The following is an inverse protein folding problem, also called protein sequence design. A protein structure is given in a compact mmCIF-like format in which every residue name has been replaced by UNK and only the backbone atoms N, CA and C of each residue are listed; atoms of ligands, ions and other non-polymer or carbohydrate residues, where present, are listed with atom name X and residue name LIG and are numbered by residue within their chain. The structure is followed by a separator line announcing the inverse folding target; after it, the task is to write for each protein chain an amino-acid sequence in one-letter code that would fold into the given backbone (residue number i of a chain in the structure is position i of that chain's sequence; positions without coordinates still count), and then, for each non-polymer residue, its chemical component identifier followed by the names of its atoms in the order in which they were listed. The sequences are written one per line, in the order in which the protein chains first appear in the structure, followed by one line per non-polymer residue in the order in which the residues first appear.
data_IF_857021239066
#
_entry.id   IF_857021239066
#
_cell.length_a   1.000
_cell.length_b   1.000
_cell.length_c   1.000
_cell.angle_alpha   90.00
_cell.angle_beta   90.00
_cell.angle_gamma   90.00
#
_symmetry.space_group_name_H-M   'P 1'
#
loop_
_entity.id
_entity.type
_entity.pdbx_description
1 polymer ?
#
# COMPACT_ATOMS: atom_id res chain seq x y z
N UNK A 1 24.19 10.74 -3.75
CA UNK A 1 23.65 8.93 -3.50
C UNK A 1 23.73 8.39 -2.42
N UNK A 2 22.40 9.11 -1.72
CA UNK A 2 21.68 9.11 -0.51
C UNK A 2 21.17 6.52 -0.79
N UNK A 3 22.17 6.02 0.00
CA UNK A 3 21.41 4.70 0.35
C UNK A 3 20.16 4.69 0.65
N UNK A 4 18.99 4.31 0.36
CA UNK A 4 17.96 4.26 0.91
C UNK A 4 17.65 2.95 1.78
N UNK A 5 18.64 1.91 1.81
CA UNK A 5 18.56 0.88 2.06
C UNK A 5 18.95 0.60 3.82
N UNK A 6 19.25 1.48 4.20
CA UNK A 6 19.93 1.41 5.57
C UNK A 6 18.63 1.79 6.87
N UNK A 7 17.53 0.81 6.13
CA UNK A 7 16.31 1.29 7.77
C UNK A 7 15.74 0.13 8.21
N UNK A 8 16.02 -0.17 9.21
CA UNK A 8 15.44 -1.20 10.00
C UNK A 8 14.32 -1.94 9.25
N UNK A 9 13.11 -1.31 8.43
CA UNK A 9 12.59 -1.70 7.77
C UNK A 9 12.43 -2.29 6.36
N UNK A 10 13.90 -1.95 6.17
CA UNK A 10 14.44 -2.47 4.70
C UNK A 10 14.60 -4.24 4.99
N UNK A 11 15.38 -4.31 6.41
CA UNK A 11 15.61 -5.57 6.60
C UNK A 11 14.30 -6.68 7.14
N UNK A 12 13.66 -6.44 7.70
CA UNK A 12 12.31 -6.65 8.25
C UNK A 12 11.35 -6.90 6.94
N UNK A 13 11.55 -6.45 5.94
CA UNK A 13 11.00 -6.54 4.27
C UNK A 13 11.62 -7.43 2.82
N UNK A 14 13.09 -7.87 3.45
CA UNK A 14 13.65 -8.53 3.14
C UNK A 14 13.11 -9.98 2.28
N UNK A 15 12.04 -10.80 3.47
CA UNK A 15 11.80 -11.99 3.15
C UNK A 15 10.61 -11.54 2.03
N UNK A 16 9.88 -10.48 2.28
CA UNK A 16 8.62 -10.36 0.93
C UNK A 16 9.12 -9.87 0.26
N UNK A 17 10.46 -8.93 -0.21
CA UNK A 17 10.66 -9.01 -1.28
C UNK A 17 11.48 -10.30 -2.27
N UNK A 18 11.79 -11.23 -1.50
CA UNK A 18 12.35 -12.30 -1.76
C UNK A 18 11.76 -12.96 -2.51
N UNK A 19 10.55 -13.51 -2.01
CA UNK A 19 8.82 -14.17 -2.13
C UNK A 19 8.49 -13.57 -3.11
N UNK A 20 8.36 -12.45 -3.21
CA UNK A 20 7.94 -11.24 -4.32
C UNK A 20 8.64 -11.49 -5.60
N UNK A 21 9.84 -11.91 -6.08
CA UNK A 21 10.91 -12.10 -7.01
C UNK A 21 11.27 -13.26 -7.21
N UNK A 22 10.42 -14.24 -6.64
CA UNK A 22 10.15 -15.98 -6.84
C UNK A 22 8.68 -15.76 -7.78
N UNK A 23 7.88 -15.04 -7.32
CA UNK A 23 6.57 -15.48 -7.57
C UNK A 23 6.39 -14.53 -8.73
N UNK A 24 7.20 -13.30 -8.76
CA UNK A 24 7.14 -12.91 -10.46
C UNK A 24 7.91 -13.63 -11.19
N UNK A 25 9.09 -14.57 -11.49
CA UNK A 25 9.29 -15.09 -11.57
C UNK A 25 8.54 -16.39 -12.05
N UNK A 26 7.59 -16.54 -11.81
CA UNK A 26 6.71 -17.63 -12.06
C UNK A 26 6.81 -18.78 -11.03
N UNK A 27 7.55 -18.85 -9.69
CA UNK A 27 7.75 -19.66 -8.77
C UNK A 27 6.95 -19.49 -7.66
N UNK A 28 6.39 -20.50 -6.84
CA UNK A 28 5.90 -20.05 -5.52
C UNK A 28 6.69 -19.59 -4.78
N UNK A 29 5.46 -18.29 -3.71
CA UNK A 29 6.24 -17.24 -2.81
C UNK A 29 7.43 -17.94 -2.13
N UNK A 30 7.18 -19.13 -1.40
CA UNK A 30 8.02 -19.30 -0.54
C UNK A 30 6.99 -19.70 0.73
N UNK A 31 7.00 -20.27 1.87
CA UNK A 31 6.58 -20.18 3.27
C UNK A 31 6.35 -18.85 3.99
N UNK A 32 7.40 -18.58 3.81
CA UNK A 32 8.00 -17.55 4.65
C UNK A 32 6.95 -15.94 4.67
N UNK A 33 5.83 -16.00 3.71
CA UNK A 33 4.64 -14.93 3.83
C UNK A 33 3.58 -15.38 4.07
N UNK A 34 2.59 -14.47 4.72
CA UNK A 34 0.94 -15.12 4.90
C UNK A 34 0.32 -15.21 4.08
N UNK A 35 -0.57 -16.18 3.88
CA UNK A 35 -1.13 -16.89 3.01
C UNK A 35 -2.12 -16.15 2.18
N UNK A 36 -2.35 -14.51 3.42
CA UNK A 36 -3.50 -13.61 2.26
C UNK A 36 -2.82 -12.74 1.58
N UNK A 37 -1.74 -12.75 1.98
CA UNK A 37 -0.83 -11.95 0.85
C UNK A 37 -0.15 -12.82 -0.30
N UNK A 38 -0.19 -13.80 -0.30
CA UNK A 38 0.56 -15.07 -1.57
C UNK A 38 -0.69 -15.09 -2.23
N UNK A 39 -2.33 -14.88 -1.66
CA UNK A 39 -3.50 -14.94 -2.52
C UNK A 39 -3.66 -13.48 -3.16
N UNK A 40 -3.18 -12.47 -2.62
CA UNK A 40 -3.33 -10.90 -3.42
C UNK A 40 -2.25 -11.54 -4.66
N UNK A 41 -1.40 -11.70 -3.88
CA UNK A 41 -0.40 -11.54 -5.38
C UNK A 41 -1.07 -12.53 -6.58
N UNK A 42 -1.74 -13.95 -6.77
CA UNK A 42 -2.56 -14.30 -7.30
C UNK A 42 -3.45 -13.55 -7.62
N UNK A 43 -4.39 -13.19 -7.12
CA UNK A 43 -5.67 -12.38 -7.94
C UNK A 43 -5.20 -10.96 -9.02
N UNK A 44 -4.14 -10.61 -8.10
CA UNK A 44 -3.70 -9.12 -9.10
C UNK A 44 -2.91 -10.22 -10.36
N UNK A 45 -2.50 -11.05 -10.56
CA UNK A 45 -1.60 -11.54 -11.64
C UNK A 45 -2.64 -12.41 -12.65
N UNK A 46 -3.87 -13.08 -12.00
CA UNK A 46 -4.88 -13.35 -12.66
C UNK A 46 -5.50 -12.10 -13.10
N UNK A 47 -5.63 -10.66 -12.28
CA UNK A 47 -6.13 -9.57 -13.69
C UNK A 47 -5.33 -9.19 -14.14
N UNK A 48 -4.31 -9.39 -14.56
CA UNK A 48 -3.14 -8.68 -15.17
C UNK A 48 -2.63 -7.23 -14.91
N UNK A 49 -2.56 -7.55 -13.08
CA UNK A 49 -2.61 -6.17 -12.49
C UNK A 49 -0.99 -5.90 -12.84
N UNK A 50 -0.75 -4.78 -13.46
CA UNK A 50 1.02 -4.49 -13.61
C UNK A 50 1.56 -3.67 -12.41
N UNK A 51 2.73 -3.95 -11.81
CA UNK A 51 3.76 -3.79 -10.93
C UNK A 51 3.25 -1.93 -10.78
N UNK A 52 3.81 -1.42 -12.21
CA UNK A 52 3.76 -0.20 -12.66
C UNK A 52 2.66 0.56 -13.17
N UNK A 53 1.62 0.23 -12.53
CA UNK A 53 0.25 0.55 -12.97
C UNK A 53 -0.08 2.15 -12.59
N UNK A 54 0.21 3.48 -13.31
CA UNK A 54 -0.35 4.55 -12.88
C UNK A 54 -2.33 4.02 -12.67
N UNK A 55 -2.89 4.26 -11.34
CA UNK A 55 -4.28 4.29 -11.46
C UNK A 55 -4.71 4.88 -12.02
N UNK A 56 -5.93 4.72 -12.90
CA UNK A 56 -7.13 5.93 -13.46
C UNK A 56 -7.50 6.53 -12.84
N UNK A 57 -7.33 8.30 -13.29
CA UNK A 57 -8.17 9.55 -12.14
C UNK A 57 -9.50 9.04 -12.11
N UNK A 58 -9.68 8.61 -10.44
CA UNK A 58 -11.03 8.45 -10.10
C UNK A 58 -11.43 10.12 -9.31
N UNK A 59 -12.76 10.23 -10.06
CA UNK A 59 -13.61 11.33 -9.94
C UNK A 59 -13.67 11.21 -8.12
N UNK A 60 -13.16 12.20 -6.98
CA UNK A 60 -13.59 12.20 -5.70
C UNK A 60 -14.62 12.77 -5.70
N UNK A 61 -15.35 12.05 -4.76
CA UNK A 61 -16.49 12.84 -4.45
C UNK A 61 -16.93 14.19 -3.70
N UNK A 62 -17.48 14.62 -4.49
CA UNK A 62 -17.97 16.53 -4.28
C UNK A 62 -17.98 16.67 -2.13
N UNK A 63 -18.82 15.70 -1.89
CA UNK A 63 -19.02 15.17 -0.38
C UNK A 63 -19.18 13.85 -0.02
N UNK A 64 -18.07 13.59 1.62
CA UNK A 64 -17.84 12.26 1.51
C UNK A 64 -18.57 12.36 3.12
N UNK A 65 -19.68 11.69 3.76
CA UNK A 65 -20.14 11.81 5.03
C UNK A 65 -18.58 11.09 5.71
N UNK A 66 -18.05 9.74 5.30
CA UNK A 66 -16.68 9.37 5.80
C UNK A 66 -15.82 10.63 5.81
N UNK A 67 -15.47 11.33 4.64
CA UNK A 67 -14.33 11.86 5.30
C UNK A 67 -14.81 13.12 6.31
N UNK A 68 -15.91 13.60 6.09
CA UNK A 68 -17.32 14.87 7.10
C UNK A 68 -16.80 14.15 8.59
N UNK A 69 -17.39 12.94 8.71
CA UNK A 69 -16.93 11.92 9.80
C UNK A 69 -15.69 11.61 10.44
N UNK A 70 -14.44 11.48 9.77
CA UNK A 70 -13.10 11.24 9.77
C UNK A 70 -12.34 12.71 10.25
N UNK A 71 -12.85 13.58 9.88
CA UNK A 71 -12.11 15.35 9.36
C UNK A 71 -11.76 15.52 11.35
N UNK A 72 -11.95 15.29 12.30
CA UNK A 72 -11.34 15.47 13.87
C UNK A 72 -10.90 14.97 13.99
N UNK A 73 -10.42 13.49 13.96
CA UNK A 73 -9.57 12.18 14.05
C UNK A 73 -8.35 13.00 13.25
N UNK A 74 -8.36 13.13 11.89
CA UNK A 74 -6.99 13.44 10.67
C UNK A 74 -6.88 14.40 11.27
N UNK A 75 -7.52 15.89 11.81
CA UNK A 75 -6.93 17.15 12.22
C UNK A 75 -5.89 16.33 13.75
N UNK A 76 -6.25 15.40 14.38
CA UNK A 76 -5.71 15.30 15.83
C UNK A 76 -4.59 14.30 15.55
N UNK A 77 -4.47 13.75 14.16
CA UNK A 77 -3.57 12.82 14.10
C UNK A 77 -2.12 13.47 13.21
N UNK A 78 -2.55 14.26 11.94
CA UNK A 78 -1.65 15.01 11.10
C UNK A 78 -0.70 15.70 12.06
N UNK A 79 -0.77 16.49 13.19
CA UNK A 79 0.77 16.65 13.55
C UNK A 79 1.44 15.89 14.03
N UNK A 80 1.23 14.89 14.52
CA UNK A 80 1.95 13.96 15.11
C UNK A 80 3.07 12.97 14.46
N UNK A 81 2.40 12.96 12.62
CA UNK A 81 2.76 12.46 11.38
C UNK A 81 3.91 13.19 10.86
N UNK A 82 3.79 14.72 11.42
CA UNK A 82 4.88 15.94 11.04
C UNK A 82 6.15 15.63 11.10
N UNK A 83 6.87 15.79 9.92
CA UNK A 83 8.95 15.69 9.59
C UNK A 83 9.08 14.14 9.63
N UNK A 84 8.25 13.23 9.06
CA UNK A 84 8.11 11.85 8.60
C UNK A 84 8.13 11.72 7.08
N UNK A 85 9.21 10.85 6.75
CA UNK A 85 8.71 10.63 5.15
C UNK A 85 7.15 9.55 5.64
N UNK A 86 6.56 10.02 5.90
CA UNK A 86 4.97 9.31 5.92
C UNK A 86 3.82 10.01 5.26
N UNK A 87 2.60 9.27 4.85
CA UNK A 87 1.07 9.56 3.98
C UNK A 87 0.30 9.07 4.88
N UNK A 88 -0.42 9.89 4.97
CA UNK A 88 -1.73 8.85 5.98
C UNK A 88 -2.87 9.26 4.63
N UNK A 89 -3.79 8.65 3.95
CA UNK A 89 -4.54 8.34 3.60
C UNK A 89 -5.89 7.73 4.06
N UNK A 90 -7.00 8.54 3.15
CA UNK A 90 -8.16 8.03 3.72
C UNK A 90 -9.04 7.82 2.58
N UNK A 91 -9.12 6.36 2.00
CA UNK A 91 -10.08 5.21 1.12
C UNK A 91 -11.27 4.88 1.94
N UNK A 92 -12.23 5.04 0.64
CA UNK A 92 -13.71 4.30 0.66
C UNK A 92 -13.85 2.82 1.10
N UNK A 93 -14.98 2.09 0.52
CA UNK A 93 -15.12 0.78 0.48
C UNK A 93 -14.77 0.30 -0.69
N UNK A 94 -14.59 1.19 -2.01
CA UNK A 94 -14.36 1.01 -2.92
C UNK A 94 -13.29 1.61 -3.78
N UNK A 95 -11.96 1.31 -2.09
CA UNK A 95 -10.23 1.94 -2.32
C UNK A 95 -10.59 3.39 -3.12
N UNK A 96 -11.35 4.33 -2.92
CA UNK A 96 -11.46 6.00 -4.06
C UNK A 96 -10.84 6.45 -2.63
N UNK A 97 -9.92 6.98 -3.09
CA UNK A 97 -8.90 8.09 -2.26
C UNK A 97 -9.72 10.02 -2.09
N UNK A 98 -9.58 9.87 -0.60
CA UNK A 98 -10.69 10.31 -0.37
C UNK A 98 -10.17 11.79 0.22
N UNK A 99 -9.10 11.85 0.63
CA UNK A 99 -8.00 12.68 1.84
C UNK A 99 -6.55 12.17 1.99
#
# INVERSE_FOLDING_TARGET
MTSIDDTPAAAALAPVRRARERFLGGRPPGEDIPDALAEAWRRARFLGVRRDLTPPPAPVPAHSPLLTAARPVLDRVLPTLTGGDMALVLADSRCRVLW
#
